data_IF_351473610086
#
_entry.id   IF_351473610086
#
_cell.length_a   1.000
_cell.length_b   1.000
_cell.length_c   1.000
_cell.angle_alpha   90.00
_cell.angle_beta   90.00
_cell.angle_gamma   90.00
#
_symmetry.space_group_name_H-M   'P 1'
#
loop_
_entity.id
_entity.type
_entity.pdbx_description
1 polymer ?
#
# COMPACT_ATOMS: atom_id res chain seq x y z
N UNK A 1 -9.01 -9.29 -29.03
CA UNK A 1 -8.65 -7.84 -29.68
C UNK A 1 -9.62 -7.15 -29.55
N UNK A 2 -9.23 -5.83 -29.13
CA UNK A 2 -10.20 -4.73 -28.32
C UNK A 2 -10.62 -3.93 -29.20
N UNK A 3 -11.57 -4.33 -29.94
CA UNK A 3 -12.20 -3.05 -31.24
C UNK A 3 -13.28 -2.97 -31.30
N UNK A 4 -14.21 -1.42 -30.79
CA UNK A 4 -15.55 -1.29 -30.20
C UNK A 4 -15.70 -0.33 -30.92
N UNK A 5 -15.31 0.12 -32.73
CA UNK A 5 -15.48 0.87 -33.66
C UNK A 5 -17.41 0.41 -33.89
N UNK A 6 -17.85 -0.90 -33.41
CA UNK A 6 -18.62 -0.75 -33.71
C UNK A 6 -20.12 -1.12 -33.09
N UNK A 7 -19.74 -0.76 -31.67
CA UNK A 7 -20.34 -1.22 -30.38
C UNK A 7 -21.31 0.26 -29.97
N UNK A 8 -22.26 -0.02 -29.52
CA UNK A 8 -23.28 1.35 -29.57
C UNK A 8 -22.35 1.31 -28.12
N UNK A 9 -22.94 3.21 -27.60
CA UNK A 9 -22.17 3.31 -26.78
C UNK A 9 -23.26 3.20 -25.62
N UNK A 10 -24.23 3.00 -24.89
CA UNK A 10 -24.97 2.46 -23.95
C UNK A 10 -24.36 0.97 -23.47
N UNK A 11 -24.18 0.11 -24.71
CA UNK A 11 -23.92 -1.10 -24.76
C UNK A 11 -22.17 -1.11 -23.99
N UNK A 12 -21.63 -0.09 -24.40
CA UNK A 12 -20.15 -0.21 -24.27
C UNK A 12 -20.19 0.21 -22.33
N UNK A 13 -21.09 1.72 -22.29
CA UNK A 13 -21.14 1.82 -20.59
C UNK A 13 -21.73 0.52 -19.45
N UNK A 14 -22.46 -0.38 -20.40
CA UNK A 14 -23.02 -1.49 -19.39
C UNK A 14 -22.05 -2.13 -19.01
N UNK A 15 -21.22 -2.97 -20.64
CA UNK A 15 -20.25 -3.67 -20.63
C UNK A 15 -19.49 -3.26 -19.64
N UNK A 16 -18.90 -1.94 -19.48
CA UNK A 16 -17.88 -1.54 -18.47
C UNK A 16 -18.06 -1.74 -16.89
N UNK A 17 -19.45 -1.49 -16.81
CA UNK A 17 -20.03 -1.38 -15.64
C UNK A 17 -19.63 -2.98 -15.24
N UNK A 18 -19.95 -3.54 -16.11
CA UNK A 18 -20.68 -5.10 -15.77
C UNK A 18 -19.35 -6.00 -15.45
N UNK A 19 -17.97 -5.68 -16.21
CA UNK A 19 -16.42 -5.83 -15.83
C UNK A 19 -15.92 -5.33 -14.81
N UNK A 20 -16.36 -4.13 -14.24
CA UNK A 20 -15.97 -3.62 -12.69
C UNK A 20 -16.71 -4.57 -11.76
N UNK A 21 -17.76 -4.64 -12.04
CA UNK A 21 -18.59 -5.57 -11.33
C UNK A 21 -17.85 -6.84 -10.68
N UNK A 22 -17.61 -7.46 -12.27
CA UNK A 22 -17.03 -8.87 -11.78
C UNK A 22 -15.66 -8.53 -11.24
N UNK A 23 -14.33 -7.56 -11.68
CA UNK A 23 -13.19 -6.92 -10.85
C UNK A 23 -13.34 -7.13 -9.64
N UNK A 24 -14.36 -6.57 -9.07
CA UNK A 24 -14.37 -6.36 -7.68
C UNK A 24 -14.64 -7.59 -6.74
N UNK A 25 -16.04 -8.69 -7.62
CA UNK A 25 -15.69 -9.80 -6.85
C UNK A 25 -14.53 -10.59 -7.25
N UNK A 26 -13.44 -10.84 -8.17
CA UNK A 26 -12.50 -11.72 -8.06
C UNK A 26 -11.39 -10.61 -7.30
N UNK A 27 -11.46 -9.24 -6.79
CA UNK A 27 -10.44 -8.86 -6.04
C UNK A 27 -10.91 -9.30 -4.62
N UNK A 28 -12.14 -9.40 -3.88
CA UNK A 28 -12.30 -9.85 -3.17
C UNK A 28 -12.16 -11.62 -2.62
N UNK A 29 -12.49 -12.09 -3.60
CA UNK A 29 -11.79 -13.65 -3.73
C UNK A 29 -10.34 -13.96 -3.57
N UNK A 30 -9.45 -13.05 -4.63
CA UNK A 30 -8.53 -13.03 -4.37
C UNK A 30 -7.82 -12.66 -3.01
N UNK A 31 -8.15 -12.13 -2.27
CA UNK A 31 -7.94 -11.52 -0.87
C UNK A 31 -8.07 -12.51 -0.50
N UNK A 32 -9.17 -12.95 -0.22
CA UNK A 32 -9.76 -14.34 0.75
C UNK A 32 -8.39 -15.38 0.70
N UNK A 33 -7.90 -15.73 -0.62
CA UNK A 33 -7.17 -16.60 -0.94
C UNK A 33 -5.63 -15.93 -0.11
N UNK A 34 -5.37 -14.76 -0.54
CA UNK A 34 -3.98 -14.30 -0.02
C UNK A 34 -4.12 -14.54 1.49
N UNK A 35 -5.10 -14.08 2.20
CA UNK A 35 -5.10 -14.22 3.38
C UNK A 35 -5.05 -15.51 3.95
N UNK A 36 -5.48 -16.54 3.06
CA UNK A 36 -5.35 -18.16 3.79
C UNK A 36 -3.99 -18.50 3.67
N UNK A 37 -3.32 -18.29 2.50
CA UNK A 37 -2.10 -18.87 2.01
C UNK A 37 -1.51 -18.20 3.06
N UNK A 38 -1.54 -16.95 3.50
CA UNK A 38 -0.29 -16.16 4.36
C UNK A 38 -0.68 -17.00 5.72
N UNK A 39 -2.03 -17.38 5.93
CA UNK A 39 -2.49 -17.93 7.68
C UNK A 39 -1.92 -19.20 7.58
N UNK A 40 -2.06 -20.17 6.83
CA UNK A 40 -1.25 -21.42 6.34
C UNK A 40 0.36 -21.55 5.87
N UNK A 41 0.70 -20.22 5.77
CA UNK A 41 2.21 -19.98 5.99
C UNK A 41 2.38 -21.00 4.51
N UNK A 42 1.72 -21.44 3.40
CA UNK A 42 1.90 -21.92 2.37
C UNK A 42 2.51 -21.79 1.22
N UNK A 43 3.47 -20.11 1.31
CA UNK A 43 4.64 -19.98 0.62
C UNK A 43 5.47 -20.51 0.72
N UNK A 44 5.98 -21.28 2.22
CA UNK A 44 7.24 -21.45 2.84
C UNK A 44 7.42 -23.11 1.90
N UNK A 45 6.50 -23.87 1.72
CA UNK A 45 7.39 -25.09 0.88
C UNK A 45 7.47 -24.64 -0.80
N UNK A 46 6.93 -23.51 -0.79
CA UNK A 46 7.49 -22.91 -2.07
C UNK A 46 8.68 -22.38 -2.57
N UNK A 47 9.51 -22.50 -1.47
CA UNK A 47 10.75 -21.17 -1.53
C UNK A 47 10.91 -19.72 -0.76
N UNK A 48 9.80 -19.60 -0.56
CA UNK A 48 9.56 -17.86 -0.24
C UNK A 48 9.49 -18.12 1.23
N UNK A 49 10.56 -16.92 1.89
CA UNK A 49 10.68 -16.44 3.26
C UNK A 49 9.23 -15.97 3.50
N UNK A 50 8.17 -15.34 2.57
CA UNK A 50 7.12 -14.51 3.19
C UNK A 50 6.20 -14.16 2.16
N UNK A 51 4.72 -14.00 2.99
CA UNK A 51 3.92 -14.07 1.98
C UNK A 51 4.51 -12.79 0.59
N UNK A 52 5.17 -11.97 1.21
CA UNK A 52 5.21 -10.58 0.29
C UNK A 52 6.38 -11.01 -0.68
N UNK A 53 7.49 -11.91 -0.52
CA UNK A 53 8.19 -12.53 -1.82
C UNK A 53 7.52 -13.41 -2.55
N UNK A 54 6.32 -14.30 -1.83
CA UNK A 54 5.74 -15.08 -2.53
C UNK A 54 4.95 -14.10 -4.01
N UNK A 55 4.02 -13.30 -3.50
CA UNK A 55 3.36 -12.32 -4.20
C UNK A 55 3.90 -11.72 -4.96
N UNK A 56 5.56 -11.17 -4.75
CA UNK A 56 6.16 -10.77 -6.12
C UNK A 56 7.05 -11.46 -6.86
N UNK A 57 7.67 -12.57 -6.84
CA UNK A 57 8.59 -13.62 -7.09
C UNK A 57 7.10 -14.94 -8.35
N UNK A 58 6.67 -15.14 -7.16
CA UNK A 58 5.58 -15.99 -8.22
C UNK A 58 4.63 -15.90 -8.32
N UNK A 59 3.64 -14.95 -7.87
CA UNK A 59 2.29 -14.43 -8.46
C UNK A 59 2.83 -12.72 -9.15
N UNK A 60 3.80 -12.52 -9.80
CA UNK A 60 4.52 -11.47 -10.61
C UNK A 60 3.53 -9.91 -9.92
N UNK A 61 3.23 -9.84 -9.21
CA UNK A 61 3.09 -8.59 -8.44
C UNK A 61 3.64 -7.44 -8.66
N UNK A 62 3.33 -6.06 -8.31
CA UNK A 62 4.49 -5.15 -8.39
C UNK A 62 4.30 -5.46 -6.29
N UNK A 63 5.76 -4.60 -5.79
CA UNK A 63 5.73 -4.18 -4.69
C UNK A 63 4.21 -3.85 -4.07
N UNK A 64 3.93 -2.76 -4.55
CA UNK A 64 2.85 -2.08 -4.34
C UNK A 64 1.74 -2.76 -3.81
N UNK A 65 1.24 -3.80 -5.28
CA UNK A 65 0.31 -4.23 -5.05
C UNK A 65 0.25 -5.56 -3.75
N UNK A 66 1.53 -6.20 -3.93
CA UNK A 66 1.76 -7.19 -3.20
C UNK A 66 1.66 -6.84 -1.27
N UNK A 67 2.17 -5.46 -1.14
CA UNK A 67 1.62 -5.36 0.09
C UNK A 67 0.50 -4.40 0.36
N UNK A 68 -0.39 -3.92 -0.53
CA UNK A 68 -1.41 -3.10 -0.19
C UNK A 68 -2.72 -4.94 -0.46
N UNK A 69 -2.55 -5.54 -1.15
CA UNK A 69 -3.27 -6.88 -1.24
C UNK A 69 -3.06 -7.76 0.32
N UNK A 70 -1.88 -8.09 0.92
CA UNK A 70 -1.43 -8.75 1.90
C UNK A 70 -2.30 -7.96 3.32
N UNK A 71 -2.01 -6.66 2.98
CA UNK A 71 -2.57 -6.07 4.24
C UNK A 71 -3.77 -6.02 4.68
N UNK A 72 -5.05 -4.94 3.48
CA UNK A 72 -6.22 -5.68 3.53
C UNK A 72 -6.80 -7.16 3.40
N UNK A 73 -5.97 -8.22 2.52
CA UNK A 73 -6.56 -9.13 3.22
C UNK A 73 -5.96 -10.11 4.53
N UNK A 74 -5.52 -9.45 5.39
CA UNK A 74 -5.02 -9.52 6.70
C UNK A 74 -6.26 -8.62 7.43
N UNK A 75 -6.63 -7.97 6.91
CA UNK A 75 -7.33 -7.07 7.89
C UNK A 75 -9.24 -7.56 7.44
N UNK A 76 -9.16 -8.12 6.59
CA UNK A 76 -10.73 -8.64 6.02
C UNK A 76 -10.67 -10.17 6.62
N UNK A 77 -9.75 -10.61 6.99
CA UNK A 77 -9.82 -12.02 7.67
C UNK A 77 -9.57 -11.69 9.29
N UNK A 78 -9.62 -10.46 9.47
CA UNK A 78 -9.92 -10.54 11.08
C UNK A 78 -11.51 -9.76 11.24
N UNK A 79 -12.00 -8.72 9.67
CA UNK A 79 -13.05 -8.44 9.76
C UNK A 79 -14.04 -9.09 8.49
N UNK A 80 -14.84 -10.15 8.22
CA UNK A 80 -14.97 -10.42 6.98
C UNK A 80 -16.16 -9.66 6.54
N UNK A 81 -16.60 -8.65 6.95
CA UNK A 81 -17.54 -7.80 6.36
C UNK A 81 -16.74 -7.07 5.28
N UNK A 82 -15.76 -6.59 5.16
CA UNK A 82 -15.29 -6.18 4.45
C UNK A 82 -14.64 -6.98 2.85
N UNK A 83 -14.82 -8.20 2.78
CA UNK A 83 -15.08 -9.11 1.68
C UNK A 83 -16.38 -8.78 1.12
N UNK A 84 -17.25 -7.90 1.67
CA UNK A 84 -18.51 -8.33 1.03
C UNK A 84 -18.68 -6.79 0.50
N UNK A 85 -18.27 -5.59 1.64
CA UNK A 85 -17.87 -4.72 0.96
C UNK A 85 -17.17 -4.13 -0.30
N UNK A 86 -15.60 -4.91 -0.66
CA UNK A 86 -15.27 -5.12 -1.25
C UNK A 86 -15.73 -5.43 -2.98
N UNK A 87 -16.50 -7.17 -2.73
CA UNK A 87 -17.40 -7.50 -3.66
C UNK A 87 -18.26 -6.74 -4.19
N UNK A 88 -18.88 -5.74 -3.59
CA UNK A 88 -20.01 -5.51 -3.93
C UNK A 88 -19.58 -3.83 -4.04
N UNK A 89 -18.02 -4.01 -4.34
CA UNK A 89 -17.24 -2.16 -4.61
C UNK A 89 -18.24 -1.14 -3.63
N UNK A 90 -18.31 -1.56 -2.46
CA UNK A 90 -18.75 -0.34 -1.52
C UNK A 90 -17.70 0.02 -1.04
N UNK A 91 -16.49 -0.83 -1.02
CA UNK A 91 -15.18 -0.05 -0.49
C UNK A 91 -14.36 -0.83 -1.58
N UNK A 92 -13.09 -0.06 -1.81
CA UNK A 92 -12.04 -0.20 -2.64
C UNK A 92 -10.47 -0.14 -1.78
N UNK A 93 -9.80 -1.19 -2.32
CA UNK A 93 -8.74 -1.80 -1.81
C UNK A 93 -7.88 -0.58 -0.85
N UNK A 94 -7.25 0.62 -1.41
CA UNK A 94 -7.16 1.86 -0.90
C UNK A 94 -7.83 2.46 0.61
N UNK A 95 -9.02 2.17 0.10
CA UNK A 95 -10.27 2.72 1.69
C UNK A 95 -9.83 1.50 2.92
N UNK A 96 -9.69 -0.09 2.23
CA UNK A 96 -9.30 -0.89 3.31
C UNK A 96 -7.81 -1.26 4.08
N UNK A 97 -7.33 -0.34 2.75
CA UNK A 97 -5.25 -0.01 3.64
C UNK A 97 -5.28 1.43 4.55
N UNK A 98 -6.22 1.92 4.65
CA UNK A 98 -6.62 2.70 5.43
C UNK A 98 -7.13 2.47 6.89
N UNK A 99 -8.51 2.28 6.54
CA UNK A 99 -9.05 1.86 7.13
C UNK A 99 -8.29 0.68 8.62
N UNK A 100 -7.74 -0.67 7.70
CA UNK A 100 -7.34 -1.45 8.34
C UNK A 100 -6.61 -1.62 9.76
N UNK A 101 -5.57 -0.68 9.83
CA UNK A 101 -5.05 -0.15 11.07
C UNK A 101 -6.37 0.27 12.54
N UNK A 102 -7.08 1.04 12.04
CA UNK A 102 -7.70 1.51 12.86
C UNK A 102 -9.00 0.49 13.17
N UNK A 103 -9.09 -0.75 12.47
CA UNK A 103 -10.80 -1.38 13.19
C UNK A 103 -10.21 -2.08 14.03
N UNK A 104 -11.29 -1.97 15.25
CA UNK A 104 -11.50 -3.13 16.17
C UNK A 104 -12.58 -3.88 16.15
N UNK A 105 -12.70 -4.76 17.16
CA UNK A 105 -14.21 -5.39 17.67
C UNK A 105 -15.40 -4.56 17.94
N UNK A 106 -15.48 -3.33 18.09
CA UNK A 106 -16.18 -2.23 18.45
C UNK A 106 -16.18 -1.37 17.57
N UNK A 107 -15.59 -1.23 16.93
CA UNK A 107 -15.30 0.10 15.72
C UNK A 107 -15.70 -0.33 14.42
N UNK A 108 -15.12 -1.78 13.85
CA UNK A 108 -15.60 -2.15 12.45
C UNK A 108 -16.67 -1.80 12.14
N UNK A 109 -17.89 -2.53 12.59
CA UNK A 109 -18.86 -1.99 11.81
C UNK A 109 -19.83 -1.12 11.24
N UNK A 110 -19.44 -0.40 12.51
CA UNK A 110 -19.72 1.22 12.46
C UNK A 110 -18.92 2.35 11.05
N UNK A 111 -17.30 2.25 11.60
CA UNK A 111 -16.28 2.47 10.98
C UNK A 111 -16.45 2.05 8.86
N UNK A 112 -16.86 0.84 9.12
CA UNK A 112 -17.06 0.34 7.60
C UNK A 112 -17.96 0.90 7.07
N UNK A 113 -19.27 0.79 7.60
CA UNK A 113 -20.08 1.49 7.23
C UNK A 113 -20.22 2.80 6.57
N UNK A 114 -19.94 3.75 7.67
CA UNK A 114 -19.54 4.82 7.48
C UNK A 114 -18.13 5.44 6.17
N UNK A 115 -17.36 4.63 6.31
CA UNK A 115 -16.24 4.28 5.06
C UNK A 115 -17.02 3.75 3.43
N UNK A 116 -18.54 3.33 3.46
CA UNK A 116 -18.74 2.78 2.43
C UNK A 116 -19.30 3.87 1.26
N UNK A 117 -18.71 3.73 0.11
CA UNK A 117 -18.91 4.62 -0.94
C UNK A 117 -18.42 6.11 -0.62
N UNK A 118 -16.77 5.96 0.03
CA UNK A 118 -16.65 7.14 0.15
C UNK A 118 -15.10 7.00 -0.42
N UNK A 119 -14.66 8.17 -1.24
CA UNK A 119 -12.87 8.21 -1.96
C UNK A 119 -12.26 8.16 -0.46
N UNK A 120 -11.19 7.79 -1.25
CA UNK A 120 -9.88 7.64 0.09
C UNK A 120 -9.54 8.96 0.91
N UNK A 121 -9.70 10.05 0.26
CA UNK A 121 -9.52 11.15 1.12
C UNK A 121 -10.19 11.58 2.40
N UNK A 122 -11.45 11.01 1.60
CA UNK A 122 -13.15 10.98 3.31
C UNK A 122 -12.51 9.93 3.45
N UNK A 123 -12.25 8.75 3.67
CA UNK A 123 -11.72 8.03 4.64
C UNK A 123 -10.96 8.65 5.42
N UNK A 124 -9.45 9.02 4.49
CA UNK A 124 -8.56 9.81 5.12
C UNK A 124 -9.12 10.68 6.28
N UNK A 125 -9.72 11.47 5.88
CA UNK A 125 -10.69 13.00 6.86
C UNK A 125 -11.56 11.91 8.05
N UNK A 126 -12.18 10.62 7.62
CA UNK A 126 -12.85 10.15 8.43
C UNK A 126 -12.16 9.26 9.79
N UNK A 127 -10.91 8.82 9.42
CA UNK A 127 -9.87 8.22 10.53
C UNK A 127 -8.94 10.08 11.11
N UNK A 128 -9.24 10.65 10.55
CA UNK A 128 -8.82 11.67 11.27
C UNK A 128 -9.12 12.50 12.40
N UNK A 129 -10.15 12.09 11.79
CA UNK A 129 -11.53 12.71 13.01
C UNK A 129 -12.00 12.38 13.93
N UNK A 130 -11.50 10.92 14.04
CA UNK A 130 -12.08 9.89 15.44
C UNK A 130 -10.64 9.92 16.39
N UNK A 131 -9.17 9.88 15.40
CA UNK A 131 -7.96 9.92 16.19
C UNK A 131 -6.97 10.89 15.71
N UNK A 132 -7.18 12.30 16.31
CA UNK A 132 -6.64 13.50 15.91
C UNK A 132 -4.97 13.20 16.33
N UNK A 133 -4.01 13.15 15.34
CA UNK A 133 -2.77 12.36 16.01
C UNK A 133 -2.69 14.21 16.83
N UNK A 134 -1.81 14.16 17.80
CA UNK A 134 -1.19 15.31 18.38
C UNK A 134 -0.17 15.90 17.17
N UNK A 135 -0.62 17.61 17.22
CA UNK A 135 0.37 18.26 16.00
C UNK A 135 1.35 18.07 16.50
N UNK A 136 2.52 17.29 15.49
CA UNK A 136 3.62 17.37 15.71
C UNK A 136 4.29 18.65 15.73
N UNK A 137 5.01 19.37 16.74
CA UNK A 137 5.46 20.64 16.58
C UNK A 137 6.70 20.66 15.26
N UNK A 138 6.52 21.68 14.25
CA UNK A 138 7.25 21.00 13.03
C UNK A 138 8.90 22.02 13.56
N UNK A 139 9.56 20.79 13.27
CA UNK A 139 11.24 20.58 13.95
C UNK A 139 11.71 20.91 12.61
N UNK A 140 12.32 22.90 12.75
CA UNK A 140 12.62 22.89 11.79
C UNK A 140 14.10 22.31 12.17
N UNK A 141 14.93 21.09 11.35
CA UNK A 141 16.28 21.08 11.91
C UNK A 141 17.03 21.69 10.92
N UNK A 142 17.77 22.52 11.69
CA UNK A 142 18.98 23.19 10.77
C UNK A 142 20.04 22.45 10.21
N UNK A 143 19.85 22.48 9.30
CA UNK A 143 21.46 21.83 8.27
C UNK A 143 22.66 22.01 8.83
N UNK A 144 23.28 20.79 8.83
CA UNK A 144 24.59 21.31 9.61
C UNK A 144 25.46 22.09 8.55
N UNK A 145 25.87 23.10 9.19
CA UNK A 145 26.50 24.27 8.33
C UNK A 145 28.14 23.18 8.06
N UNK A 146 28.32 23.61 6.53
CA UNK A 146 29.91 23.05 6.32
C UNK A 146 30.55 23.47 6.78
N UNK A 147 31.27 23.01 7.84
CA UNK A 147 32.65 23.05 8.27
C UNK A 147 33.74 23.59 7.79
N UNK A 148 33.81 24.92 7.73
CA UNK A 148 34.78 25.16 6.95
C UNK A 148 36.51 24.91 7.54
N UNK A 149 37.19 24.03 7.26
CA UNK A 149 38.37 23.91 7.66
C UNK A 149 39.15 22.84 7.24
N UNK A 150 39.88 23.03 6.39
CA UNK A 150 40.87 22.38 5.86
C UNK A 150 41.85 23.08 5.54
N UNK A 151 42.54 23.85 6.28
CA UNK A 151 43.68 24.14 6.20
C UNK A 151 44.40 23.00 5.84
N UNK A 152 45.36 23.81 4.51
CA UNK A 152 46.51 22.95 3.78
C UNK A 152 47.69 23.17 4.72
N UNK A 153 48.18 22.16 5.72
CA UNK A 153 49.69 22.43 5.86
C UNK A 153 50.65 22.16 4.81
N UNK A 154 50.85 22.85 4.19
CA UNK A 154 51.71 23.06 3.32
C UNK A 154 53.32 22.69 3.80
N UNK A 155 53.67 21.50 4.33
CA UNK A 155 55.10 21.13 4.69
C UNK A 155 56.06 20.99 3.49
N UNK A 156 56.60 21.98 3.99
CA UNK A 156 58.33 22.28 2.53
C UNK A 156 59.17 21.08 2.79
N UNK A 157 59.14 20.64 2.15
CA UNK A 157 60.79 19.49 2.04
C UNK A 157 61.96 20.40 1.56
N UNK A 158 63.06 20.44 2.16
CA UNK A 158 64.14 21.06 1.83
C UNK A 158 64.74 19.87 1.07
N UNK A 159 65.16 20.70 -0.56
CA UNK A 159 66.07 20.52 -1.43
C UNK A 159 67.71 19.75 -0.66
N UNK A 160 68.15 18.68 -0.50
CA UNK A 160 69.42 18.53 -0.17
C UNK A 160 70.30 17.73 -1.58
N UNK A 161 70.80 19.07 -1.96
CA UNK A 161 71.81 18.31 -2.55
C UNK A 161 72.78 17.60 -2.23
N UNK A 162 73.35 16.73 -3.06
CA UNK A 162 74.76 15.65 -2.98
C UNK A 162 75.42 15.87 -4.36
N UNK A 163 76.13 16.69 -4.25
CA UNK A 163 77.45 16.31 -5.04
C UNK A 163 78.03 14.87 -5.23
N UNK A 164 78.41 14.44 -6.09
CA UNK A 164 79.56 13.50 -6.95
C UNK A 164 79.03 12.80 -7.84
#
# INVERSE_FOLDING_TARGET
>A
MYNFEDVADDSLIERLKALVAKDNVLLAQLLAHIGEVDARKLYLPQGCSSMFTYCVERLICSEGEAYKRIHAARAARKFPLIFELVANGALHLSGVNVLGPELNEENHRELLEHASRKSKRAIEELVRARAPKPDVPAQIRKLPSPSAQMSVATHGVPCTEREN
#
